data_IF_857177061395
#
_entry.id   IF_857177061395
#
_cell.length_a   1.000
_cell.length_b   1.000
_cell.length_c   1.000
_cell.angle_alpha   90.00
_cell.angle_beta   90.00
_cell.angle_gamma   90.00
#
_symmetry.space_group_name_H-M   'P 1'
#
loop_
_entity.id
_entity.type
_entity.pdbx_description
1 polymer ?
#
# COMPACT_ATOMS: atom_id res chain seq x y z
N UNK A 1 56.67 -9.09 -0.77
CA UNK A 1 55.78 -8.23 0.08
C UNK A 1 55.11 -8.32 0.13
N UNK A 2 54.45 -8.54 1.67
CA UNK A 2 53.36 -9.26 1.60
C UNK A 2 51.75 -8.49 1.92
N UNK A 3 51.02 -8.66 1.27
CA UNK A 3 49.53 -8.73 1.09
C UNK A 3 48.79 -7.79 2.14
N UNK A 4 48.99 -6.36 1.40
CA UNK A 4 47.93 -5.61 1.97
C UNK A 4 46.82 -4.99 1.68
N UNK A 5 46.21 -5.51 1.13
CA UNK A 5 44.71 -5.37 0.18
C UNK A 5 43.73 -6.85 0.30
N UNK A 6 43.45 -7.46 1.67
CA UNK A 6 42.57 -8.52 1.71
C UNK A 6 41.58 -7.90 2.55
N UNK A 7 41.42 -6.79 2.85
CA UNK A 7 40.39 -6.30 3.84
C UNK A 7 39.33 -4.80 3.08
N UNK A 8 39.78 -4.63 1.78
CA UNK A 8 39.18 -3.64 1.33
C UNK A 8 38.18 -4.47 0.36
N UNK A 9 38.68 -4.67 -0.31
CA UNK A 9 37.90 -5.29 -1.05
C UNK A 9 36.54 -6.35 -0.79
N UNK A 10 36.89 -7.05 0.27
CA UNK A 10 35.49 -7.92 0.81
C UNK A 10 34.87 -7.07 1.14
N UNK A 11 34.44 -6.05 1.70
CA UNK A 11 33.74 -5.00 2.24
C UNK A 11 33.15 -4.55 1.61
N UNK A 12 33.89 -3.95 0.12
CA UNK A 12 33.21 -3.49 -0.95
C UNK A 12 32.35 -4.72 -2.06
N UNK A 13 32.84 -5.62 -1.85
CA UNK A 13 31.98 -6.70 -2.48
C UNK A 13 30.59 -7.16 -1.78
N UNK A 14 30.67 -7.08 -0.15
CA UNK A 14 29.08 -7.17 0.56
C UNK A 14 28.25 -6.08 0.31
N UNK A 15 28.90 -4.88 0.54
CA UNK A 15 27.79 -3.39 0.46
C UNK A 15 27.10 -3.71 -1.16
N UNK A 16 28.27 -4.30 -2.50
CA UNK A 16 27.69 -4.07 -3.61
C UNK A 16 26.43 -5.20 -3.54
N UNK A 17 26.76 -6.40 -2.92
CA UNK A 17 25.79 -7.08 -2.89
C UNK A 17 24.48 -6.84 -2.29
N UNK A 18 24.61 -6.17 -0.99
CA UNK A 18 23.38 -5.18 -0.46
C UNK A 18 22.99 -4.53 -1.07
N UNK A 19 23.24 -4.06 -1.91
CA UNK A 19 22.75 -2.63 -2.86
C UNK A 19 22.13 -3.24 -4.10
N UNK A 20 22.54 -4.18 -4.52
CA UNK A 20 21.57 -4.84 -5.52
C UNK A 20 20.34 -5.79 -4.57
N UNK A 21 20.40 -6.34 -4.08
CA UNK A 21 19.48 -7.09 -3.13
C UNK A 21 18.43 -5.89 -2.70
N UNK A 22 18.80 -5.09 -2.00
CA UNK A 22 17.89 -3.63 -1.99
C UNK A 22 17.03 -2.83 -2.95
N UNK A 23 18.01 -2.78 -5.04
CA UNK A 23 17.16 -2.83 -5.95
C UNK A 23 16.08 -3.63 -5.96
N UNK A 24 16.22 -5.09 -6.08
CA UNK A 24 15.66 -6.31 -6.15
C UNK A 24 14.57 -5.66 -5.57
N UNK A 25 14.46 -5.27 -3.92
CA UNK A 25 13.37 -5.72 -3.47
C UNK A 25 12.32 -4.46 -3.63
N UNK A 26 13.34 -2.89 -3.89
CA UNK A 26 12.32 -2.07 -4.11
C UNK A 26 11.70 -1.65 -5.39
N UNK A 27 12.34 -2.75 -6.78
CA UNK A 27 11.94 -2.85 -7.60
C UNK A 27 10.57 -3.75 -7.46
N UNK A 28 10.77 -4.88 -7.19
CA UNK A 28 9.00 -5.46 -6.64
C UNK A 28 8.14 -4.70 -5.82
N UNK A 29 8.38 -4.48 -5.09
CA UNK A 29 7.52 -3.22 -4.20
C UNK A 29 6.76 -2.22 -5.10
N UNK A 30 7.90 -1.53 -5.64
CA UNK A 30 7.37 -0.17 -6.07
C UNK A 30 6.28 -0.99 -7.29
N UNK A 31 6.63 -2.00 -8.65
CA UNK A 31 5.74 -2.67 -9.05
C UNK A 31 4.30 -3.26 -8.69
N UNK A 32 4.54 -3.88 -7.35
CA UNK A 32 3.43 -4.38 -6.69
C UNK A 32 2.35 -3.30 -5.72
N UNK A 33 2.96 -2.02 -5.55
CA UNK A 33 2.76 -1.17 -4.69
C UNK A 33 2.06 0.00 -6.08
N UNK A 34 2.24 -0.45 -6.79
CA UNK A 34 1.79 0.50 -8.12
C UNK A 34 0.32 -0.17 -8.55
N UNK A 35 0.51 -1.24 -8.66
CA UNK A 35 -1.36 -2.04 -8.53
C UNK A 35 -1.68 -1.82 -7.24
N UNK A 36 -1.40 -1.12 -5.92
CA UNK A 36 -2.42 -1.32 -4.45
C UNK A 36 -2.33 -0.05 -4.20
N UNK A 37 -2.55 1.12 -5.24
CA UNK A 37 -3.00 2.51 -5.04
C UNK A 37 -4.31 2.85 -4.58
N UNK A 38 -4.95 1.76 -4.51
CA UNK A 38 -6.36 1.54 -3.86
C UNK A 38 -6.69 0.97 -2.54
N UNK A 39 -5.70 0.10 -2.14
CA UNK A 39 -6.31 -0.54 -0.88
C UNK A 39 -5.23 -0.95 0.14
N UNK A 40 -4.30 -0.27 0.53
CA UNK A 40 -3.51 -0.26 1.70
C UNK A 40 -3.05 1.01 2.59
N UNK A 41 -4.17 1.75 3.03
CA UNK A 41 -4.46 2.37 4.00
C UNK A 41 -5.43 2.22 4.84
N UNK A 42 -5.29 1.23 5.51
CA UNK A 42 -6.06 1.11 6.96
C UNK A 42 -5.80 1.88 8.04
N UNK A 43 -5.83 3.32 6.98
CA UNK A 43 -6.05 4.67 7.76
C UNK A 43 -7.19 4.96 6.97
N UNK A 44 -8.39 4.83 7.53
CA UNK A 44 -9.47 5.28 7.46
C UNK A 44 -9.20 6.74 7.12
N UNK A 45 -9.54 7.15 5.98
CA UNK A 45 -9.47 8.54 5.15
C UNK A 45 -10.35 9.61 5.89
N UNK A 46 -10.21 10.55 6.79
CA UNK A 46 -11.01 11.11 7.27
C UNK A 46 -11.57 12.15 6.08
N UNK A 47 -12.38 11.37 5.23
CA UNK A 47 -13.37 11.74 4.27
C UNK A 47 -13.72 10.53 3.39
N UNK A 48 -13.57 9.28 3.64
CA UNK A 48 -14.14 8.11 3.30
C UNK A 48 -15.60 7.85 4.43
N UNK A 49 -16.50 9.08 4.46
CA UNK A 49 -17.54 9.12 5.16
C UNK A 49 -18.39 7.63 5.02
N UNK A 50 -19.11 7.49 5.87
CA UNK A 50 -20.19 6.01 5.77
C UNK A 50 -21.20 6.27 4.81
N UNK A 51 -21.20 7.56 4.38
CA UNK A 51 -22.26 7.94 3.23
C UNK A 51 -21.82 7.06 1.65
N UNK A 52 -20.09 7.13 1.53
CA UNK A 52 -19.71 6.42 0.06
C UNK A 52 -19.29 4.84 0.60
N UNK A 53 -19.18 4.19 1.57
CA UNK A 53 -19.44 2.75 2.17
C UNK A 53 -20.97 2.52 1.24
N UNK A 54 -22.17 3.36 2.06
CA UNK A 54 -23.40 3.25 1.42
C UNK A 54 -23.61 3.53 0.35
N UNK A 55 -23.07 4.95 -0.80
CA UNK A 55 -23.39 4.63 -2.21
C UNK A 55 -22.89 3.36 -2.42
N UNK A 56 -21.35 2.68 -2.48
CA UNK A 56 -21.08 1.86 -3.15
C UNK A 56 -21.77 0.52 -2.87
N UNK A 57 -22.60 0.19 -1.59
CA UNK A 57 -23.61 -1.13 -1.96
C UNK A 57 -24.49 -0.84 -2.49
N UNK A 58 -25.22 0.29 -2.44
CA UNK A 58 -25.87 0.46 -3.27
C UNK A 58 -26.28 0.91 -4.63
N UNK A 59 -25.14 0.88 -5.62
CA UNK A 59 -24.28 0.88 -7.06
C UNK A 59 -23.97 -0.65 -6.98
N UNK A 60 -23.98 -1.49 -5.90
CA UNK A 60 -23.68 -2.85 -6.05
C UNK A 60 -24.90 -3.86 -6.59
N UNK A 61 -26.26 -2.82 -5.60
CA UNK A 61 -27.31 -3.83 -5.37
C UNK A 61 -27.74 -4.69 -4.29
N UNK A 62 -26.80 -3.93 -3.30
CA UNK A 62 -26.68 -4.92 -2.04
C UNK A 62 -28.05 -4.48 -1.31
N UNK A 63 -28.05 -3.49 -1.86
CA UNK A 63 -29.29 -2.75 -0.59
C UNK A 63 -30.69 -1.78 -2.07
N UNK A 64 -31.05 -2.06 -1.27
CA UNK A 64 -32.67 -1.48 -1.83
C UNK A 64 -32.40 0.01 -0.90
N UNK A 65 -33.23 1.09 -2.64
CA UNK A 65 -33.39 2.23 -2.68
C UNK A 65 -33.88 2.88 -1.19
N UNK A 66 -35.21 2.07 -0.59
CA UNK A 66 -35.45 2.53 0.88
C UNK A 66 -34.10 2.20 1.90
N UNK A 67 -33.11 1.01 1.88
CA UNK A 67 -32.65 0.95 3.16
C UNK A 67 -31.44 2.28 3.07
N UNK A 68 -31.08 2.14 1.65
CA UNK A 68 -30.46 3.34 1.42
C UNK A 68 -30.60 4.62 2.46
N UNK A 69 -32.10 5.16 1.74
CA UNK A 69 -32.39 6.39 2.14
C UNK A 69 -32.28 6.43 4.19
N UNK A 70 -32.83 5.16 4.57
CA UNK A 70 -33.15 5.19 6.15
C UNK A 70 -31.66 5.25 6.52
N UNK A 71 -30.22 4.85 6.38
CA UNK A 71 -29.15 4.35 6.72
C UNK A 71 -28.58 5.85 6.50
N UNK A 72 -28.36 6.74 5.15
CA UNK A 72 -28.06 7.72 4.97
C UNK A 72 -28.78 8.81 6.20
N UNK A 73 -29.83 8.76 6.38
CA UNK A 73 -30.27 10.03 7.41
C UNK A 73 -29.76 9.53 8.66
N UNK A 74 -29.66 8.35 9.33
CA UNK A 74 -28.66 8.13 10.39
C UNK A 74 -27.50 8.57 10.34
N UNK A 75 -26.56 8.16 8.94
CA UNK A 75 -25.38 8.65 8.93
C UNK A 75 -25.46 10.71 9.16
N UNK A 76 -26.28 11.62 8.90
CA UNK A 76 -25.79 12.94 8.88
C UNK A 76 -27.28 13.25 9.59
N UNK A 77 -27.37 11.88 10.66
CA UNK A 77 -27.52 12.72 12.40
C UNK A 77 -26.67 12.82 13.67
#
# INVERSE_FOLDING_TARGET
MMDGMGWGGMWFGWIFWLVILGFIIWGVVSVVNNNRGYDRQHYMPPGESALDILKKRYARGEINKEQFEQIKRDINS
#
